data_IF_582953548164
#
_entry.id   IF_582953548164
#
_cell.length_a   1.000
_cell.length_b   1.000
_cell.length_c   1.000
_cell.angle_alpha   90.00
_cell.angle_beta   90.00
_cell.angle_gamma   90.00
#
_symmetry.space_group_name_H-M   'P 1'
#
loop_
_entity.id
_entity.type
_entity.pdbx_description
1 polymer ?
#
# COMPACT_ATOMS: atom_id res chain seq x y z
N UNK A 1 50.25 30.62 36.00
CA UNK A 1 49.95 30.18 34.94
C UNK A 1 49.84 28.34 34.97
N UNK A 2 48.75 27.54 35.91
CA UNK A 2 47.34 27.34 35.25
C UNK A 2 47.86 26.13 34.26
N UNK A 3 46.90 25.14 34.70
CA UNK A 3 45.45 25.07 34.61
C UNK A 3 45.27 23.77 34.76
N UNK A 4 44.52 23.61 36.04
CA UNK A 4 43.77 22.64 36.24
C UNK A 4 42.33 22.13 35.34
N UNK A 5 42.41 21.12 33.95
CA UNK A 5 41.13 20.78 33.30
C UNK A 5 40.87 19.83 34.17
N UNK A 6 39.71 19.27 34.69
CA UNK A 6 38.56 18.60 34.92
C UNK A 6 37.74 18.46 33.94
N UNK A 7 38.01 17.51 33.03
CA UNK A 7 36.98 16.88 31.93
C UNK A 7 36.08 15.48 32.11
N UNK A 8 35.33 16.06 32.84
CA UNK A 8 33.32 15.20 32.82
C UNK A 8 33.73 14.79 31.46
N UNK A 9 34.19 13.40 31.49
CA UNK A 9 32.96 12.58 30.84
C UNK A 9 31.51 12.44 30.48
N UNK A 10 31.01 13.03 29.99
CA UNK A 10 29.28 13.39 29.69
C UNK A 10 29.21 12.15 29.15
N UNK A 11 28.31 10.74 29.78
CA UNK A 11 28.48 9.86 29.14
C UNK A 11 26.97 9.90 28.01
N UNK A 12 27.06 9.78 27.33
CA UNK A 12 26.52 9.98 25.79
C UNK A 12 25.19 8.28 25.79
N UNK A 13 24.40 8.63 27.05
CA UNK A 13 23.23 7.80 27.18
C UNK A 13 22.77 7.59 25.64
N UNK A 14 22.95 6.36 24.92
CA UNK A 14 21.89 6.20 24.09
C UNK A 14 20.63 5.71 24.26
N UNK A 15 20.13 6.70 24.44
CA UNK A 15 18.45 5.83 24.10
C UNK A 15 18.07 4.96 23.19
N UNK A 16 17.98 3.89 23.33
CA UNK A 16 17.21 3.15 22.14
C UNK A 16 15.99 3.20 22.72
N UNK A 17 15.42 3.77 21.89
CA UNK A 17 14.07 3.77 21.84
C UNK A 17 13.43 2.80 20.96
N UNK A 18 13.47 2.03 21.55
CA UNK A 18 12.35 0.37 21.18
C UNK A 18 11.34 0.78 20.47
N UNK A 19 11.18 1.24 18.33
CA UNK A 19 10.03 1.73 17.64
C UNK A 19 9.32 0.22 17.60
N UNK A 20 8.38 0.00 18.85
CA UNK A 20 7.59 -1.33 18.67
C UNK A 20 6.61 -0.86 17.41
N UNK A 21 6.83 -1.48 16.40
CA UNK A 21 6.11 -0.78 14.97
C UNK A 21 4.85 -1.60 15.20
N UNK A 22 3.93 -1.72 15.31
CA UNK A 22 2.69 -1.82 15.42
C UNK A 22 2.35 -2.64 14.50
N UNK A 23 1.80 -3.25 14.63
CA UNK A 23 0.96 -3.94 13.54
C UNK A 23 0.26 -3.25 12.58
N UNK A 24 0.00 -3.17 11.60
CA UNK A 24 -1.37 -2.57 11.51
C UNK A 24 -2.78 -2.84 11.71
N UNK A 25 -3.98 -1.46 11.74
CA UNK A 25 -4.92 -1.78 12.47
C UNK A 25 -5.82 -3.38 11.36
N UNK A 26 -6.20 -4.10 11.95
CA UNK A 26 -7.47 -4.46 11.10
C UNK A 26 -8.81 -3.78 10.57
N UNK A 27 -9.38 -4.08 9.39
CA UNK A 27 -9.95 -3.42 9.45
C UNK A 27 -11.42 -3.73 10.10
N UNK A 28 -12.53 -2.52 10.48
CA UNK A 28 -14.09 -3.25 11.36
C UNK A 28 -14.52 -3.81 10.61
N UNK A 29 -15.77 -4.28 11.44
CA UNK A 29 -17.16 -4.76 10.53
C UNK A 29 -17.84 -3.61 9.54
N UNK A 30 -17.46 -2.38 10.50
CA UNK A 30 -18.74 -0.96 9.20
C UNK A 30 -17.40 -0.66 7.87
N UNK A 31 -15.69 -1.29 8.27
CA UNK A 31 -15.26 -0.92 6.92
C UNK A 31 -15.12 -1.92 5.74
N UNK A 32 -16.25 -2.95 6.21
CA UNK A 32 -16.26 -4.12 5.22
C UNK A 32 -16.36 -4.11 3.65
N UNK A 33 -17.13 -2.90 3.34
CA UNK A 33 -17.04 -2.41 2.02
C UNK A 33 -15.86 -2.10 1.79
N UNK A 34 -14.98 -1.59 2.40
CA UNK A 34 -13.50 -1.17 1.96
C UNK A 34 -12.15 -2.35 2.01
N UNK A 35 -12.69 -3.38 3.02
CA UNK A 35 -12.18 -4.53 3.01
C UNK A 35 -11.77 -5.44 1.99
N UNK A 36 -13.31 -5.52 1.40
CA UNK A 36 -13.65 -6.07 0.34
C UNK A 36 -13.12 -5.41 -1.14
N UNK A 37 -13.01 -4.08 -1.12
CA UNK A 37 -12.11 -3.35 -2.11
C UNK A 37 -11.01 -3.24 -2.59
N UNK A 38 -10.44 -3.53 -1.17
CA UNK A 38 -9.21 -3.90 -1.36
C UNK A 38 -8.62 -5.18 -1.76
N UNK A 39 -8.87 -6.43 -0.95
CA UNK A 39 -9.20 -7.92 -1.61
C UNK A 39 -9.12 -7.61 -3.29
N UNK A 40 -10.31 -7.00 -3.50
CA UNK A 40 -10.73 -7.33 -5.03
C UNK A 40 -9.54 -6.05 -5.98
N UNK A 41 -8.81 -5.78 -5.25
CA UNK A 41 -7.70 -4.66 -6.13
C UNK A 41 -6.81 -5.68 -6.38
N UNK A 42 -6.20 -6.45 -5.08
CA UNK A 42 -5.33 -7.52 -5.22
C UNK A 42 -5.36 -8.37 -6.31
N UNK A 43 -6.77 -9.06 -6.49
CA UNK A 43 -7.01 -9.63 -7.79
C UNK A 43 -7.08 -9.51 -8.93
N UNK A 44 -7.89 -7.98 -9.21
CA UNK A 44 -7.97 -7.59 -10.50
C UNK A 44 -6.20 -7.30 -10.80
N UNK A 45 -4.94 -6.69 -9.89
CA UNK A 45 -3.85 -6.62 -10.39
C UNK A 45 -3.30 -7.86 -10.75
N UNK A 46 -3.24 -9.03 -9.91
CA UNK A 46 -3.11 -10.55 -10.51
C UNK A 46 -3.54 -11.11 -11.75
N UNK A 47 -4.98 -10.36 -12.16
CA UNK A 47 -5.24 -10.52 -13.36
C UNK A 47 -4.98 -9.53 -14.97
N UNK A 48 -4.08 -8.58 -14.27
CA UNK A 48 -3.72 -7.30 -15.21
C UNK A 48 -2.09 -7.69 -15.86
N UNK A 49 -1.44 -8.40 -14.94
CA UNK A 49 -0.09 -9.64 -15.42
C UNK A 49 0.14 -10.25 -16.12
N UNK A 50 -1.00 -11.53 -16.14
CA UNK A 50 -1.16 -12.55 -16.70
C UNK A 50 -1.72 -12.89 -17.64
N UNK A 51 -2.28 -11.78 -18.18
CA UNK A 51 -3.69 -12.16 -20.06
C UNK A 51 -3.24 -11.74 -20.79
N UNK A 52 -1.91 -12.43 -21.56
CA UNK A 52 -2.07 -12.26 -23.11
C UNK A 52 -2.86 -13.70 -23.96
N UNK A 53 -4.02 -13.62 -24.13
CA UNK A 53 -4.78 -14.72 -24.21
C UNK A 53 -5.05 -15.15 -26.10
N UNK A 54 -5.19 -16.15 -26.42
CA UNK A 54 -5.98 -16.11 -27.59
C UNK A 54 -7.17 -16.57 -27.93
N UNK A 55 -7.71 -15.92 -27.31
CA UNK A 55 -9.70 -15.55 -27.30
C UNK A 55 -10.22 -16.85 -26.98
N UNK A 56 -9.58 -18.06 -26.63
CA UNK A 56 -10.39 -19.20 -25.83
C UNK A 56 -11.53 -19.22 -25.31
N UNK A 57 -12.61 -20.02 -25.12
CA UNK A 57 -13.29 -20.35 -24.11
C UNK A 57 -13.37 -20.21 -22.81
N UNK A 58 -11.90 -20.53 -22.05
CA UNK A 58 -10.78 -20.28 -21.29
C UNK A 58 -10.80 -18.73 -21.10
N UNK A 59 -10.50 -18.18 -21.95
CA UNK A 59 -9.71 -16.44 -21.80
C UNK A 59 -11.36 -15.78 -21.55
N UNK A 60 -12.28 -15.93 -22.18
CA UNK A 60 -13.72 -15.55 -21.82
C UNK A 60 -14.10 -15.58 -20.88
N UNK A 61 -13.88 -17.08 -19.83
CA UNK A 61 -14.02 -17.37 -18.53
C UNK A 61 -13.35 -16.53 -17.47
N UNK A 62 -12.38 -16.33 -17.85
CA UNK A 62 -10.99 -15.45 -17.30
C UNK A 62 -11.73 -13.97 -17.00
N UNK A 63 -11.92 -13.72 -18.05
CA UNK A 63 -12.20 -12.50 -18.90
C UNK A 63 -13.24 -11.97 -18.25
N UNK A 64 -14.48 -13.02 -17.61
CA UNK A 64 -15.61 -13.12 -16.62
C UNK A 64 -15.28 -12.33 -15.02
N UNK A 65 -14.82 -13.43 -15.10
CA UNK A 65 -13.96 -13.46 -13.52
C UNK A 65 -13.70 -12.24 -13.32
N UNK A 66 -12.64 -11.65 -14.06
CA UNK A 66 -11.58 -10.62 -13.84
C UNK A 66 -12.88 -9.63 -13.78
N UNK A 67 -13.70 -9.37 -14.68
CA UNK A 67 -15.02 -8.38 -14.68
C UNK A 67 -15.30 -8.22 -13.07
N UNK A 68 -15.81 -9.41 -12.36
CA UNK A 68 -16.50 -9.48 -10.96
C UNK A 68 -15.44 -8.41 -9.90
N UNK A 69 -14.38 -8.77 -10.47
CA UNK A 69 -13.40 -7.95 -8.72
C UNK A 69 -12.67 -6.86 -9.31
N UNK A 70 -12.44 -6.36 -10.76
CA UNK A 70 -12.35 -5.30 -11.06
C UNK A 70 -13.11 -4.38 -11.63
N UNK A 71 -13.86 -3.82 -10.36
CA UNK A 71 -15.05 -3.09 -10.52
C UNK A 71 -14.83 -1.29 -10.17
N UNK A 72 -15.06 -0.39 -11.12
CA UNK A 72 -14.49 0.58 -10.98
C UNK A 72 -15.30 1.05 -9.63
N UNK A 73 -16.61 0.57 -9.20
CA UNK A 73 -16.80 1.55 -7.54
C UNK A 73 -15.83 1.14 -6.71
N UNK A 74 -15.46 -0.13 -6.57
CA UNK A 74 -14.57 -0.84 -5.30
C UNK A 74 -13.31 0.13 -5.51
N UNK A 75 -12.69 -0.12 -6.87
CA UNK A 75 -11.37 1.12 -7.15
C UNK A 75 -11.63 2.56 -6.57
N UNK A 76 -12.64 3.13 -6.98
CA UNK A 76 -12.72 4.16 -6.49
C UNK A 76 -13.10 4.57 -4.97
N UNK A 77 -13.50 3.62 -4.16
CA UNK A 77 -13.49 3.40 -2.93
C UNK A 77 -12.42 3.45 -2.25
N UNK A 78 -11.65 2.77 -2.46
CA UNK A 78 -9.85 2.68 -2.32
C UNK A 78 -9.40 4.00 -2.55
N UNK A 79 -9.36 4.46 -3.58
CA UNK A 79 -8.71 5.93 -4.11
C UNK A 79 -8.87 7.07 -2.98
N UNK A 80 -10.40 6.93 -2.89
CA UNK A 80 -10.89 8.11 -2.32
C UNK A 80 -10.78 7.77 -0.33
N UNK A 81 -10.68 6.73 -0.28
CA UNK A 81 -10.25 6.33 1.61
C UNK A 81 -9.47 6.35 1.51
N UNK A 82 -7.93 6.50 0.61
CA UNK A 82 -6.76 6.55 0.75
C UNK A 82 -6.75 8.17 1.01
N UNK A 83 -7.40 9.30 -0.56
CA UNK A 83 -7.47 10.67 -0.49
C UNK A 83 -7.64 11.23 1.01
N UNK A 84 -8.59 10.36 1.58
CA UNK A 84 -9.53 11.23 3.60
C UNK A 84 -8.61 10.64 4.06
N UNK A 85 -7.78 9.92 4.22
CA UNK A 85 -7.16 9.50 4.99
C UNK A 85 -5.05 9.10 4.44
N UNK A 86 -4.65 9.67 3.66
CA UNK A 86 -3.18 9.10 3.28
C UNK A 86 -2.26 8.70 4.60
N UNK A 87 -2.51 8.65 5.61
CA UNK A 87 -1.46 7.60 6.72
C UNK A 87 -2.19 6.30 6.88
N UNK A 88 -3.11 5.65 6.11
CA UNK A 88 -3.72 4.74 6.34
C UNK A 88 -3.09 3.28 5.89
N UNK A 89 -2.50 2.88 6.23
CA UNK A 89 -1.11 2.12 5.38
C UNK A 89 -1.64 1.25 5.19
N UNK A 90 -2.94 0.01 5.98
CA UNK A 90 -3.86 -0.93 5.21
C UNK A 90 -4.50 -0.36 3.60
N UNK A 91 -4.06 0.58 3.42
CA UNK A 91 -4.91 0.99 1.95
C UNK A 91 -3.24 1.23 1.29
N UNK A 92 -1.99 0.93 1.47
CA UNK A 92 -1.17 1.33 0.36
C UNK A 92 -1.08 0.10 -0.29
N UNK A 93 -1.01 -1.27 -0.55
CA UNK A 93 -0.60 -2.36 -1.39
C UNK A 93 -1.71 -1.88 -2.01
N UNK A 94 -2.90 -1.65 -1.92
CA UNK A 94 -4.26 -1.78 -2.82
C UNK A 94 -3.97 -0.17 -3.88
N UNK A 95 -3.25 1.09 -2.70
CA UNK A 95 -3.06 1.94 -4.04
C UNK A 95 -2.26 2.13 -4.85
N UNK A 96 -0.82 1.12 -4.60
CA UNK A 96 -0.09 1.11 -5.29
C UNK A 96 -0.20 0.21 -6.46
N UNK A 97 -1.21 -0.84 -6.00
CA UNK A 97 -1.67 -1.71 -7.48
C UNK A 97 -2.56 -1.65 -8.45
N UNK A 98 -3.66 -0.28 -7.78
CA UNK A 98 -4.36 0.55 -8.43
C UNK A 98 -4.24 1.24 -9.48
N UNK A 99 -2.36 1.89 -8.96
CA UNK A 99 -1.91 3.13 -9.90
C UNK A 99 -1.90 2.48 -11.60
N UNK A 100 -2.18 3.62 -12.56
CA UNK A 100 -2.30 3.40 -13.52
C UNK A 100 -3.46 2.16 -14.09
N UNK A 101 -4.62 1.65 -13.51
CA UNK A 101 -5.37 0.69 -13.41
C UNK A 101 -6.87 1.88 -13.47
N UNK A 102 -6.68 2.72 -11.90
CA UNK A 102 -7.93 3.81 -12.05
C UNK A 102 -7.75 4.96 -13.25
N UNK A 103 -8.91 5.63 -13.31
CA UNK A 103 -8.82 6.77 -14.31
C UNK A 103 -8.83 7.46 -13.39
N UNK A 104 -7.87 8.47 -13.27
CA UNK A 104 -7.02 9.70 -12.62
C UNK A 104 -5.49 10.01 -12.59
N UNK A 105 -5.29 11.16 -12.09
CA UNK A 105 -3.83 11.42 -12.16
C UNK A 105 -3.16 10.49 -11.78
N UNK A 106 -2.36 9.56 -11.97
CA UNK A 106 -1.10 8.94 -11.34
C UNK A 106 -0.62 9.78 -10.11
N UNK A 107 -0.09 8.34 -9.49
CA UNK A 107 0.74 8.66 -8.21
C UNK A 107 1.92 9.46 -8.70
N UNK A 108 2.75 10.45 -8.16
CA UNK A 108 3.96 11.25 -8.18
C UNK A 108 4.58 10.20 -7.66
N UNK A 109 6.04 10.02 -7.90
CA UNK A 109 7.13 9.20 -7.65
C UNK A 109 7.83 9.27 -6.46
N UNK A 110 7.79 10.74 -5.62
CA UNK A 110 7.41 10.87 -4.22
C UNK A 110 6.26 9.97 -3.43
N UNK A 111 5.34 9.71 -3.86
CA UNK A 111 4.18 9.61 -3.13
C UNK A 111 4.37 7.71 -3.65
N UNK A 112 4.73 7.23 -4.72
CA UNK A 112 4.91 6.04 -4.84
C UNK A 112 6.52 5.52 -4.00
N UNK A 113 7.20 6.32 -3.61
CA UNK A 113 8.40 5.89 -2.94
C UNK A 113 8.16 5.84 -0.95
N UNK A 114 7.14 6.78 -0.81
CA UNK A 114 6.55 7.02 0.27
C UNK A 114 5.93 5.47 0.52
N UNK A 115 5.09 5.31 -0.01
CA UNK A 115 4.03 4.19 0.05
C UNK A 115 4.98 3.18 0.04
N UNK A 116 5.66 2.53 -0.69
CA UNK A 116 6.67 1.42 -0.82
C UNK A 116 7.22 1.63 -0.06
N UNK A 117 7.77 2.51 0.68
CA UNK A 117 8.64 2.19 2.02
C UNK A 117 8.10 2.05 3.03
N UNK A 118 6.72 1.81 2.77
CA UNK A 118 5.68 1.52 4.21
C UNK A 118 4.91 0.44 4.02
N UNK A 119 4.67 0.04 2.73
CA UNK A 119 4.09 -1.07 2.07
C UNK A 119 4.80 -2.41 2.05
N UNK A 120 4.56 -3.29 3.18
CA UNK A 120 5.14 -4.60 3.18
C UNK A 120 4.73 -5.20 1.94
N UNK A 121 5.16 -5.11 0.65
CA UNK A 121 4.53 -5.89 -0.46
C UNK A 121 5.97 -5.78 -1.49
N UNK A 122 6.30 -7.06 -2.11
CA UNK A 122 7.30 -6.65 -3.09
C UNK A 122 6.56 -6.78 -4.52
N UNK A 123 5.49 -7.12 -4.70
CA UNK A 123 4.25 -7.21 -5.78
C UNK A 123 4.60 -6.00 -6.57
N UNK A 124 4.73 -4.30 -6.10
CA UNK A 124 4.86 -3.17 -7.15
C UNK A 124 5.92 -2.11 -6.73
N UNK A 125 6.83 -2.64 -5.64
CA UNK A 125 8.02 -1.84 -5.44
C UNK A 125 9.07 -2.74 -5.19
N UNK A 126 10.00 -2.06 -6.13
CA UNK A 126 11.05 -2.36 -7.15
C UNK A 126 12.21 -2.07 -5.67
#
# INVERSE_FOLDING_TARGET
MDFRWIFATAGVGLLSTSLSLAAPAAFSKDEQPLRKAVEDAAMCFHFAGEFSGDGSARDKEVAREQRKVCTKEGQRLVMKAYRKNPRDERLYPAVLMLDGLVSGPPLSDAEKARLCAAAKTELVCD
#
